data_IF_016121489918
#
_entry.id   IF_016121489918
#
_cell.length_a   1.000
_cell.length_b   1.000
_cell.length_c   1.000
_cell.angle_alpha   90.00
_cell.angle_beta   90.00
_cell.angle_gamma   90.00
#
_symmetry.space_group_name_H-M   'P 1'
#
loop_
_entity.id
_entity.type
_entity.pdbx_description
1 polymer ?
#
# COMPACT_ATOMS: atom_id res chain seq x y z
N UNK A 1 -8.20 4.03 -5.64
CA UNK A 1 -7.18 2.60 -5.10
C UNK A 1 -5.97 3.08 -5.84
N UNK A 2 -5.06 3.16 -5.20
CA UNK A 2 -3.77 3.45 -5.69
C UNK A 2 -2.73 2.11 -5.34
N UNK A 3 -1.90 1.42 -5.92
CA UNK A 3 -1.05 0.83 -5.91
C UNK A 3 -0.03 0.91 -6.17
N UNK A 4 1.59 0.05 -6.02
CA UNK A 4 2.69 0.10 -6.40
C UNK A 4 2.95 0.61 -8.05
N UNK A 5 2.14 1.17 -8.78
CA UNK A 5 2.43 1.55 -9.93
C UNK A 5 1.35 3.31 -9.94
N UNK A 6 1.30 3.73 -8.62
CA UNK A 6 1.06 4.91 -8.37
C UNK A 6 0.01 5.19 -9.04
N UNK A 7 -0.84 4.41 -9.72
CA UNK A 7 -2.27 5.10 -11.05
C UNK A 7 -2.93 4.88 -9.23
N UNK A 8 -3.75 6.43 -9.76
CA UNK A 8 -4.92 6.69 -9.33
C UNK A 8 -5.87 6.43 -10.43
N UNK A 9 -6.68 4.67 -9.22
CA UNK A 9 -7.71 3.93 -10.12
C UNK A 9 -8.98 4.53 -9.48
N UNK A 10 -9.52 5.57 -9.82
CA UNK A 10 -11.39 5.83 -9.26
C UNK A 10 -12.25 4.50 -8.74
N UNK A 11 -12.78 4.12 -7.55
CA UNK A 11 -13.03 2.64 -7.73
C UNK A 11 -14.07 2.97 -6.40
N UNK A 12 -15.73 2.59 -7.16
CA UNK A 12 -16.73 2.84 -5.63
C UNK A 12 -16.60 1.77 -4.71
N UNK A 13 -17.21 1.34 -3.61
CA UNK A 13 -16.76 0.51 -2.74
C UNK A 13 -17.59 -0.89 -3.06
N UNK A 14 -18.04 -1.27 -3.92
CA UNK A 14 -18.37 -2.64 -4.43
C UNK A 14 -17.13 -2.83 -5.21
N UNK A 15 -16.86 -1.98 -6.43
CA UNK A 15 -15.74 -2.31 -7.05
C UNK A 15 -14.07 -3.00 -6.29
N UNK A 16 -14.22 -2.18 -5.27
CA UNK A 16 -13.07 -2.37 -4.09
C UNK A 16 -13.35 -3.67 -3.91
N UNK A 17 -14.06 -4.06 -3.16
CA UNK A 17 -14.44 -5.43 -2.75
C UNK A 17 -14.27 -6.60 -3.79
N UNK A 18 -15.36 -6.13 -4.75
CA UNK A 18 -14.37 -7.12 -5.58
C UNK A 18 -13.13 -7.48 -6.18
N UNK A 19 -12.46 -6.40 -6.49
CA UNK A 19 -11.44 -6.69 -6.28
C UNK A 19 -10.24 -7.19 -5.02
N UNK A 20 -10.55 -7.56 -4.24
CA UNK A 20 -10.37 -8.12 -3.01
C UNK A 20 -10.34 -9.33 -3.54
N UNK A 21 -11.89 -9.81 -3.42
CA UNK A 21 -12.02 -11.04 -3.86
C UNK A 21 -11.42 -11.87 -5.56
N UNK A 22 -11.37 -10.88 -6.38
CA UNK A 22 -9.98 -11.21 -7.21
C UNK A 22 -8.97 -11.61 -6.89
N UNK A 23 -8.12 -10.72 -5.65
CA UNK A 23 -7.18 -11.74 -5.23
C UNK A 23 -6.93 -12.45 -4.16
N UNK A 24 -8.32 -12.96 -4.22
CA UNK A 24 -8.31 -14.25 -3.30
C UNK A 24 -8.71 -13.75 -2.00
N UNK A 25 -9.01 -12.89 -1.88
CA UNK A 25 -8.94 -12.32 0.08
C UNK A 25 -10.70 -12.58 -0.11
N UNK A 26 -10.45 -13.82 0.34
CA UNK A 26 -12.01 -14.35 1.18
C UNK A 26 -13.10 -13.58 2.47
N UNK A 27 -11.75 -13.37 3.00
CA UNK A 27 -12.42 -12.47 4.57
C UNK A 27 -11.83 -11.52 4.61
N UNK A 28 -12.54 -10.44 4.69
CA UNK A 28 -12.02 -8.84 4.70
C UNK A 28 -11.08 -8.87 6.24
N UNK A 29 -11.84 -9.44 7.52
CA UNK A 29 -11.24 -9.79 8.54
C UNK A 29 -10.24 -9.97 8.77
N UNK A 30 -9.31 -10.62 7.86
CA UNK A 30 -7.85 -10.73 7.88
C UNK A 30 -7.16 -9.90 7.40
N UNK A 31 -7.70 -9.02 7.29
CA UNK A 31 -7.01 -7.38 6.11
C UNK A 31 -6.18 -6.48 7.54
N UNK A 32 -5.79 -6.01 7.77
CA UNK A 32 -4.69 -4.78 9.04
C UNK A 32 -5.24 -3.56 8.20
N UNK A 33 -6.28 -2.46 8.65
CA UNK A 33 -6.28 -1.35 8.57
C UNK A 33 -5.02 -0.62 9.10
N UNK A 34 -4.17 0.30 8.20
CA UNK A 34 -3.35 1.38 8.40
C UNK A 34 -3.74 2.76 8.07
N UNK A 35 -3.69 3.59 9.09
CA UNK A 35 -3.59 5.08 8.56
C UNK A 35 -1.93 5.77 8.29
N UNK A 36 -1.59 6.15 7.42
CA UNK A 36 -0.71 6.58 7.24
C UNK A 36 -0.98 7.78 7.35
N UNK A 37 -0.33 9.13 7.65
CA UNK A 37 0.01 10.18 7.35
C UNK A 37 1.24 10.26 6.49
N UNK A 38 0.47 11.58 5.52
CA UNK A 38 1.29 12.17 4.24
C UNK A 38 1.59 13.20 4.07
N UNK A 39 3.20 13.66 5.15
CA UNK A 39 3.81 14.64 5.12
C UNK A 39 4.76 14.75 3.98
N UNK A 40 5.32 15.98 3.83
CA UNK A 40 6.33 16.41 2.91
C UNK A 40 7.52 15.14 3.17
N UNK A 41 7.99 14.41 4.16
CA UNK A 41 9.27 13.81 4.26
C UNK A 41 8.58 12.18 3.59
N UNK A 42 7.29 11.51 3.59
CA UNK A 42 6.91 11.08 3.11
C UNK A 42 6.57 10.95 1.65
N UNK A 43 6.69 11.95 1.30
CA UNK A 43 6.49 12.69 -0.60
C UNK A 43 7.60 12.06 -0.66
N UNK A 44 8.49 12.46 -0.46
CA UNK A 44 10.26 12.45 -0.79
C UNK A 44 10.37 11.03 -0.76
N UNK A 45 10.27 10.33 0.29
CA UNK A 45 10.28 8.82 0.39
C UNK A 45 9.69 8.13 -1.21
N UNK A 46 8.93 8.76 -0.99
CA UNK A 46 7.35 7.94 -2.15
C UNK A 46 8.32 8.35 -3.54
N UNK A 47 8.65 9.74 -3.63
CA UNK A 47 9.58 9.99 -4.87
C UNK A 47 10.82 9.09 -5.13
N UNK A 48 11.33 9.11 -4.23
CA UNK A 48 12.78 8.28 -4.39
C UNK A 48 12.46 7.01 -4.33
N UNK A 49 11.68 6.42 -3.87
CA UNK A 49 10.99 4.82 -3.91
C UNK A 49 10.54 4.63 -5.29
N UNK A 50 9.97 5.68 -5.92
CA UNK A 50 9.16 5.18 -7.46
C UNK A 50 10.57 5.53 -8.25
N UNK A 51 11.49 5.82 -7.86
CA UNK A 51 12.55 5.68 -9.09
C UNK A 51 13.43 4.62 -9.19
N UNK A 52 13.50 3.85 -8.23
CA UNK A 52 14.32 2.53 -7.41
C UNK A 52 13.50 1.33 -7.37
N UNK A 53 12.05 1.22 -7.31
CA UNK A 53 11.59 0.13 -6.88
C UNK A 53 10.21 -0.38 -7.61
N UNK A 54 9.56 -1.37 -8.04
CA UNK A 54 8.61 -1.75 -8.62
C UNK A 54 7.35 -1.60 -7.44
N UNK A 55 8.03 -1.73 -5.79
CA UNK A 55 7.10 -2.09 -5.28
C UNK A 55 7.01 -0.77 -4.09
N UNK A 56 6.53 0.39 -4.88
CA UNK A 56 6.94 1.54 -4.33
C UNK A 56 6.08 1.34 -3.11
N UNK A 57 5.29 1.18 -2.58
CA UNK A 57 4.22 2.13 -1.65
C UNK A 57 4.91 0.64 -0.38
N UNK A 58 4.66 -0.60 -0.96
CA UNK A 58 5.33 -1.50 -0.22
C UNK A 58 6.69 -1.12 0.74
N UNK A 59 7.71 -0.51 0.07
CA UNK A 59 8.70 -0.14 0.28
C UNK A 59 8.86 1.14 1.99
N UNK A 60 8.23 2.07 1.18
CA UNK A 60 7.87 3.18 1.94
C UNK A 60 6.90 2.95 3.24
N UNK A 61 6.56 2.37 2.78
CA UNK A 61 5.39 2.13 4.20
C UNK A 61 4.68 0.70 5.07
N UNK A 62 5.55 -0.23 3.85
CA UNK A 62 5.25 -1.62 4.90
C UNK A 62 6.78 -2.05 5.58
N UNK A 63 7.86 -1.85 4.75
CA UNK A 63 8.93 -1.53 5.15
C UNK A 63 9.11 -1.38 7.10
N UNK A 64 9.15 -2.22 8.06
CA UNK A 64 9.67 -2.37 9.38
C UNK A 64 9.08 -3.78 10.08
N UNK A 65 9.33 -4.55 9.44
CA UNK A 65 9.64 -5.84 9.93
C UNK A 65 10.72 -6.46 9.76
N UNK A 66 12.11 -6.19 9.50
CA UNK A 66 13.55 -6.88 9.77
C UNK A 66 13.78 -6.31 11.28
N UNK A 67 13.77 -7.51 12.00
CA UNK A 67 14.23 -7.23 13.37
C UNK A 67 14.30 -5.95 14.62
N UNK A 68 13.47 -5.82 15.44
CA UNK A 68 13.59 -6.00 16.42
C UNK A 68 14.03 -7.10 17.31
N UNK A 69 15.91 -6.91 17.44
CA UNK A 69 16.09 -8.56 17.81
C UNK A 69 16.56 -7.90 19.70
N UNK A 70 15.78 -8.86 20.25
CA UNK A 70 15.86 -8.35 21.62
C UNK A 70 17.23 -9.14 21.91
#
# INVERSE_FOLDING_TARGET
>A
MIMDDLIVRPMSTISSITLLNKFKIKDVGVLEERVIDMGMDEGVKLLKASMQSKAVLTDVFLEKMVAKSF
#
